data_IF_362625742196
#
_entry.id   IF_362625742196
#
_cell.length_a   1.000
_cell.length_b   1.000
_cell.length_c   1.000
_cell.angle_alpha   90.00
_cell.angle_beta   90.00
_cell.angle_gamma   90.00
#
_symmetry.space_group_name_H-M   'P 1'
#
loop_
_entity.id
_entity.type
_entity.pdbx_description
1 polymer ?
#
# COMPACT_ATOMS: atom_id res chain seq x y z
N UNK A 1 -3.89 4.79 68.11
CA UNK A 1 -3.61 5.29 67.10
C UNK A 1 -2.46 4.49 65.77
N UNK A 2 -2.98 3.08 66.10
CA UNK A 2 -2.45 2.71 65.37
C UNK A 2 -2.87 1.37 64.25
N UNK A 3 -4.02 1.49 64.43
CA UNK A 3 -4.91 0.71 63.65
C UNK A 3 -5.47 1.50 61.73
N UNK A 4 -5.26 2.64 62.28
CA UNK A 4 -5.45 3.38 61.00
C UNK A 4 -4.25 3.45 60.18
N UNK A 5 -3.15 3.59 60.15
CA UNK A 5 -2.30 3.15 59.36
C UNK A 5 -1.92 2.00 58.17
N UNK A 6 -2.22 0.71 59.39
CA UNK A 6 -2.25 -0.76 58.48
C UNK A 6 -3.34 -0.95 57.18
N UNK A 7 -4.54 -0.20 57.49
CA UNK A 7 -5.39 0.13 56.58
C UNK A 7 -5.59 1.19 55.38
N UNK A 8 -4.70 2.03 56.03
CA UNK A 8 -4.31 2.89 54.44
C UNK A 8 -2.97 2.25 53.84
N UNK A 9 -2.14 1.78 54.80
CA UNK A 9 -0.89 0.50 53.59
C UNK A 9 -1.58 -0.55 52.65
N UNK A 10 -3.14 -1.47 53.54
CA UNK A 10 -3.69 -1.85 52.67
C UNK A 10 -4.34 -1.20 51.24
N UNK A 11 -4.97 -0.58 51.37
CA UNK A 11 -5.72 0.34 50.32
C UNK A 11 -4.54 0.79 49.58
N UNK A 12 -3.73 1.57 49.97
CA UNK A 12 -2.71 1.71 49.02
C UNK A 12 -1.88 0.78 47.83
N UNK A 13 -1.27 -0.45 48.90
CA UNK A 13 -0.86 -1.46 48.11
C UNK A 13 -2.17 -2.17 47.14
N UNK A 14 -3.37 -2.31 47.75
CA UNK A 14 -4.36 -2.83 47.00
C UNK A 14 -4.69 -1.76 45.46
N UNK A 15 -4.54 -0.41 45.31
CA UNK A 15 -4.87 0.35 44.40
C UNK A 15 -3.68 0.13 43.55
N UNK A 16 -2.29 -0.17 43.93
CA UNK A 16 -1.13 -0.26 43.24
C UNK A 16 -1.58 -1.50 42.59
N UNK A 17 -1.73 -2.51 42.84
CA UNK A 17 -1.69 -3.95 42.52
C UNK A 17 -2.80 -3.80 40.86
N UNK A 18 -3.99 -2.91 41.49
CA UNK A 18 -4.88 -2.88 40.52
C UNK A 18 -4.74 -1.92 39.07
N UNK A 19 -3.26 -1.01 39.45
CA UNK A 19 -2.98 -0.30 38.57
C UNK A 19 -1.75 -1.17 37.16
N UNK A 20 -1.21 -2.02 37.99
CA UNK A 20 -0.64 -2.98 37.71
C UNK A 20 -0.98 -3.97 36.87
N UNK A 21 -1.96 -4.56 37.18
CA UNK A 21 -2.68 -5.31 36.12
C UNK A 21 -3.29 -5.08 34.31
N UNK A 22 -3.43 -3.77 34.32
CA UNK A 22 -3.47 -3.27 33.39
C UNK A 22 -2.55 -2.72 32.21
N UNK A 23 -1.66 -2.50 33.52
CA UNK A 23 -0.16 -1.96 32.75
C UNK A 23 0.47 -3.65 32.53
N UNK A 24 0.49 -4.58 32.86
CA UNK A 24 0.75 -6.02 32.70
C UNK A 24 0.01 -6.79 31.16
N UNK A 25 -1.11 -6.58 31.28
CA UNK A 25 -2.19 -6.65 29.56
C UNK A 25 -2.03 -5.99 28.69
N UNK A 26 -1.87 -4.35 28.92
CA UNK A 26 -0.85 -3.43 27.44
C UNK A 26 0.06 -4.04 27.36
N UNK A 27 1.06 -4.49 28.27
CA UNK A 27 2.75 -4.55 27.69
C UNK A 27 2.82 -6.53 26.81
N UNK A 28 1.85 -7.29 27.54
CA UNK A 28 1.57 -8.64 26.93
C UNK A 28 0.42 -8.38 25.30
N UNK A 29 -0.02 -7.42 25.08
CA UNK A 29 -0.67 -7.00 24.08
C UNK A 29 0.14 -6.17 23.09
N UNK A 30 1.05 -5.74 23.67
CA UNK A 30 2.33 -4.64 22.91
C UNK A 30 2.99 -5.76 22.23
N UNK A 31 3.23 -6.43 23.28
CA UNK A 31 4.65 -8.08 22.35
C UNK A 31 3.99 -8.25 21.76
N UNK A 32 2.86 -9.01 22.11
CA UNK A 32 2.58 -9.74 20.26
C UNK A 32 2.34 -8.72 19.15
N UNK A 33 1.83 -7.69 19.71
CA UNK A 33 1.46 -6.70 18.32
C UNK A 33 2.74 -6.11 17.19
N UNK A 34 4.07 -6.57 18.36
CA UNK A 34 5.04 -5.75 17.69
C UNK A 34 5.90 -7.32 17.21
N UNK A 35 5.11 -8.48 17.75
CA UNK A 35 5.45 -9.65 16.27
C UNK A 35 5.05 -9.69 15.38
N UNK A 36 3.37 -9.46 15.43
CA UNK A 36 2.32 -9.60 14.39
C UNK A 36 2.71 -8.31 13.19
N UNK A 37 2.83 -7.35 13.83
CA UNK A 37 3.14 -6.06 13.24
C UNK A 37 4.50 -5.25 13.94
N UNK A 38 5.90 -5.44 13.30
CA UNK A 38 6.90 -5.05 13.42
C UNK A 38 6.73 -3.40 12.89
N UNK A 39 7.43 -2.21 13.67
CA UNK A 39 7.58 -1.60 13.04
C UNK A 39 8.69 -1.10 13.23
N UNK A 40 9.62 -0.37 12.72
CA UNK A 40 9.88 -0.46 11.16
C UNK A 40 9.54 -1.80 11.21
N UNK A 41 9.34 -2.17 9.51
CA UNK A 41 9.19 -3.78 9.14
C UNK A 41 10.39 -4.40 9.13
N UNK A 42 11.24 -5.20 9.23
CA UNK A 42 12.42 -5.77 8.99
C UNK A 42 12.74 -5.81 7.89
N UNK A 43 13.62 -5.32 7.54
CA UNK A 43 14.66 -5.76 5.83
C UNK A 43 14.88 -6.53 5.32
N UNK A 44 14.63 -7.31 6.26
CA UNK A 44 15.60 -9.03 5.67
C UNK A 44 14.60 -10.02 6.22
N UNK A 45 14.31 -11.00 5.47
CA UNK A 45 13.78 -12.32 6.17
C UNK A 45 14.81 -12.62 7.16
N UNK A 46 14.57 -12.69 8.70
CA UNK A 46 14.95 -13.38 9.25
C UNK A 46 15.18 -14.97 9.18
N UNK A 47 16.71 -15.00 8.57
CA UNK A 47 16.64 -16.50 8.47
C UNK A 47 16.57 -17.41 9.43
N UNK A 48 15.55 -18.56 10.02
CA UNK A 48 15.09 -19.31 10.60
C UNK A 48 13.79 -19.06 11.13
N UNK A 49 12.67 -18.05 10.81
CA UNK A 49 11.52 -17.22 12.09
C UNK A 49 10.72 -17.74 10.67
N UNK A 50 9.56 -18.09 10.96
CA UNK A 50 8.11 -18.37 10.08
C UNK A 50 7.62 -17.19 9.68
N UNK A 51 8.06 -16.67 8.86
CA UNK A 51 7.20 -15.44 7.59
C UNK A 51 5.62 -15.71 7.98
N UNK A 52 5.10 -15.04 8.28
CA UNK A 52 3.80 -15.67 8.57
C UNK A 52 2.82 -15.05 7.21
N UNK A 53 3.88 -13.72 6.70
CA UNK A 53 3.27 -13.00 5.30
C UNK A 53 3.97 -14.11 4.14
N UNK A 54 4.72 -14.60 4.09
CA UNK A 54 5.07 -15.62 3.24
C UNK A 54 3.60 -16.67 3.00
N UNK A 55 3.16 -17.06 3.86
CA UNK A 55 1.95 -18.05 3.94
C UNK A 55 0.70 -17.12 2.52
N UNK A 56 0.73 -15.93 2.56
CA UNK A 56 -0.16 -15.08 1.64
C UNK A 56 0.51 -14.68 0.42
N UNK A 57 2.01 -13.89 0.66
CA UNK A 57 2.52 -13.60 -0.73
C UNK A 57 2.99 -14.87 -1.23
N UNK A 58 3.51 -15.68 -0.58
CA UNK A 58 4.24 -17.31 -1.20
C UNK A 58 3.27 -17.97 -1.85
N UNK A 59 1.75 -17.45 -1.85
CA UNK A 59 0.58 -18.79 -2.33
C UNK A 59 0.77 -18.10 -4.13
N UNK A 60 0.19 -19.27 -4.81
CA UNK A 60 -0.05 -19.08 -6.05
C UNK A 60 -1.44 -19.33 -6.21
N UNK A 61 -2.31 -19.79 -5.53
CA UNK A 61 -3.32 -19.91 -5.38
C UNK A 61 -4.33 -18.52 -5.12
N UNK A 62 -4.34 -17.68 -6.17
CA UNK A 62 -5.05 -16.20 -5.90
C UNK A 62 -6.55 -16.95 -5.44
N UNK A 63 -7.52 -17.65 -6.01
CA UNK A 63 -8.75 -17.81 -5.20
C UNK A 63 -8.63 -18.14 -3.69
N UNK A 64 -8.07 -18.87 -3.03
CA UNK A 64 -7.96 -19.56 -1.98
C UNK A 64 -7.57 -18.21 -1.10
N UNK A 65 -6.06 -17.29 -1.79
CA UNK A 65 -5.96 -16.10 -1.12
C UNK A 65 -6.97 -14.92 -1.02
N UNK A 66 -8.02 -14.96 -1.87
CA UNK A 66 -8.91 -14.03 -1.89
C UNK A 66 -10.21 -14.12 -0.95
N UNK A 67 -10.55 -15.63 -0.72
CA UNK A 67 -11.41 -16.10 -0.06
C UNK A 67 -10.65 -15.96 1.68
N UNK A 68 -9.63 -16.03 1.94
CA UNK A 68 -8.58 -15.67 3.18
C UNK A 68 -8.70 -14.26 3.64
N UNK A 69 -8.69 -13.54 2.77
CA UNK A 69 -8.10 -12.47 3.02
C UNK A 69 -8.97 -11.06 3.86
N UNK A 70 -9.78 -10.92 3.11
CA UNK A 70 -11.08 -10.74 4.50
C UNK A 70 -11.06 -10.70 5.67
N UNK A 71 -11.08 -12.36 5.68
CA UNK A 71 -10.54 -12.62 7.48
C UNK A 71 -9.27 -11.95 7.82
N UNK A 72 -8.21 -12.06 7.65
CA UNK A 72 -6.83 -11.39 8.27
C UNK A 72 -6.98 -9.95 7.89
N UNK A 73 -7.40 -9.26 7.00
CA UNK A 73 -7.52 -8.11 7.24
C UNK A 73 -8.72 -7.04 8.23
N UNK A 74 -9.48 -7.94 8.92
CA UNK A 74 -10.63 -7.56 9.73
C UNK A 74 -10.35 -8.19 11.51
N UNK A 75 -9.36 -9.39 11.09
CA UNK A 75 -8.06 -9.52 12.05
C UNK A 75 -7.43 -8.22 12.50
N UNK A 76 -6.84 -8.16 11.61
CA UNK A 76 -5.58 -6.28 11.62
C UNK A 76 -6.59 -5.55 12.13
N UNK A 77 -7.50 -5.37 11.91
CA UNK A 77 -8.23 -3.66 12.07
C UNK A 77 -8.86 -4.04 13.07
N UNK A 78 -9.49 -5.51 13.72
CA UNK A 78 -9.98 -5.11 14.93
C UNK A 78 -8.46 -5.26 16.54
N UNK A 79 -7.60 -5.72 15.89
CA UNK A 79 -6.07 -5.59 16.36
C UNK A 79 -5.70 -4.47 16.29
N UNK A 80 -5.66 -3.20 15.65
CA UNK A 80 -5.31 -2.14 15.71
C UNK A 80 -6.51 -1.09 16.58
N UNK A 81 -7.74 -1.29 16.23
CA UNK A 81 -8.55 -0.22 16.98
C UNK A 81 -8.37 -1.13 18.58
N UNK A 82 -7.88 -2.01 18.72
CA UNK A 82 -7.70 -2.64 20.38
C UNK A 82 -6.61 -1.55 21.08
N UNK A 83 -5.57 -1.35 19.83
CA UNK A 83 -4.49 -0.52 20.49
C UNK A 83 -4.21 0.39 18.67
N UNK A 84 -4.84 1.23 19.25
CA UNK A 84 -5.13 2.60 18.17
C UNK A 84 -3.73 3.37 17.89
N UNK A 85 -2.63 3.08 19.28
CA UNK A 85 -1.35 4.07 19.26
C UNK A 85 -0.23 2.83 18.45
N UNK A 86 -0.67 1.56 18.38
CA UNK A 86 0.47 1.08 17.99
C UNK A 86 0.89 1.06 16.41
N UNK A 87 1.84 1.88 15.84
CA UNK A 87 2.35 2.32 14.66
C UNK A 87 1.77 0.68 12.98
N UNK A 88 2.61 -0.16 13.79
CA UNK A 88 2.45 -0.92 12.82
C UNK A 88 1.53 -2.04 12.67
N UNK A 89 0.95 -2.22 14.21
CA UNK A 89 -0.99 -2.47 13.64
C UNK A 89 -1.73 -1.67 12.46
N UNK A 90 -0.97 -0.30 12.58
CA UNK A 90 -2.30 0.97 11.98
C UNK A 90 -1.43 0.86 10.34
N UNK A 91 -0.24 0.82 10.25
CA UNK A 91 0.43 0.44 8.91
C UNK A 91 0.13 -1.25 8.22
N UNK A 92 -0.10 -1.81 8.91
CA UNK A 92 -0.31 -3.34 8.78
C UNK A 92 -1.56 -3.58 8.34
N UNK A 93 -2.59 -2.78 9.14
CA UNK A 93 -4.13 -2.67 8.72
C UNK A 93 -4.22 -2.09 7.47
N UNK A 94 -3.98 -0.82 7.29
CA UNK A 94 -3.94 0.29 5.96
C UNK A 94 -3.89 -0.54 5.16
N UNK A 95 -2.32 -1.17 4.84
CA UNK A 95 -1.36 -1.94 4.30
C UNK A 95 -2.49 -3.05 3.40
N UNK A 96 -2.75 -3.94 4.00
CA UNK A 96 -3.75 -4.51 3.61
C UNK A 96 -5.35 -4.38 3.01
N UNK A 97 -5.94 -3.08 3.47
CA UNK A 97 -6.83 -2.90 3.04
C UNK A 97 -6.99 -2.26 1.36
N UNK A 98 -5.40 -1.71 1.57
CA UNK A 98 -4.95 -1.23 -0.15
C UNK A 98 -4.34 -2.06 -0.99
N UNK A 99 -4.25 -2.80 -0.63
CA UNK A 99 -3.89 -4.53 -1.46
C UNK A 99 -4.94 -5.20 -1.81
N UNK A 100 -5.92 -5.47 -0.70
CA UNK A 100 -7.85 -6.06 -1.07
C UNK A 100 -8.21 -5.00 -2.11
N UNK A 101 -8.13 -3.98 -1.65
CA UNK A 101 -8.55 -2.98 -2.66
C UNK A 101 -8.38 -3.11 -4.21
N UNK A 102 -6.78 -3.42 -4.38
CA UNK A 102 -6.47 -3.09 -5.57
C UNK A 102 -6.81 -4.73 -5.98
N UNK A 103 -6.19 -5.62 -5.32
CA UNK A 103 -6.09 -7.13 -6.09
C UNK A 103 -7.21 -7.75 -6.34
N UNK A 104 -8.39 -7.46 -5.32
CA UNK A 104 -9.54 -7.82 -5.11
C UNK A 104 -10.99 -7.54 -5.45
N UNK A 105 -10.91 -6.45 -5.87
CA UNK A 105 -11.88 -5.89 -5.62
C UNK A 105 -11.74 -4.58 -7.32
N UNK A 106 -10.69 -3.64 -7.26
CA UNK A 106 -10.28 -3.06 -8.76
C UNK A 106 -10.05 -3.76 -9.84
N UNK A 107 -9.02 -4.89 -9.66
CA UNK A 107 -8.29 -5.57 -10.85
C UNK A 107 -9.81 -6.11 -11.12
N UNK A 108 -10.14 -6.98 -10.42
CA UNK A 108 -11.53 -7.81 -10.92
C UNK A 108 -12.51 -6.63 -11.71
N UNK A 109 -12.86 -5.85 -11.25
CA UNK A 109 -13.71 -4.61 -11.88
C UNK A 109 -13.53 -4.03 -13.12
N UNK A 110 -12.10 -3.78 -13.46
CA UNK A 110 -11.60 -3.64 -14.51
C UNK A 110 -11.79 -5.06 -15.50
N UNK A 111 -11.81 -6.03 -14.74
CA UNK A 111 -12.62 -7.29 -16.29
C UNK A 111 -13.74 -6.87 -16.74
N UNK A 112 -14.52 -6.43 -15.76
CA UNK A 112 -15.97 -6.11 -15.97
C UNK A 112 -15.70 -5.60 -17.24
N UNK A 113 -16.85 -6.28 -18.71
CA UNK A 113 -17.30 -5.22 -19.59
C UNK A 113 -17.76 -4.17 -19.56
N UNK A 114 -17.80 -3.26 -20.11
CA UNK A 114 -18.44 -1.76 -20.05
C UNK A 114 -19.82 -2.09 -20.85
N UNK A 115 -20.37 -2.95 -21.01
CA UNK A 115 -21.99 -2.94 -21.02
C UNK A 115 -22.30 -3.59 -19.99
N UNK A 116 -21.63 -3.40 -18.55
CA UNK A 116 -21.93 -4.15 -17.26
C UNK A 116 -21.39 -2.54 -16.26
N UNK A 117 -21.57 -1.48 -17.27
CA UNK A 117 -20.82 -0.02 -16.58
C UNK A 117 -21.90 0.53 -14.98
N UNK A 118 -22.90 -0.34 -14.45
CA UNK A 118 -23.50 0.03 -12.64
C UNK A 118 -22.82 -0.89 -12.39
N UNK A 119 -22.57 -2.30 -12.56
CA UNK A 119 -21.63 -3.16 -11.66
C UNK A 119 -20.67 -3.05 -11.33
N UNK A 120 -19.85 -2.56 -12.83
CA UNK A 120 -17.88 -2.07 -12.55
C UNK A 120 -18.40 -0.41 -11.90
N UNK A 121 -19.19 -0.07 -11.79
CA UNK A 121 -19.29 1.75 -10.83
C UNK A 121 -19.15 1.31 -9.62
N UNK A 122 -20.05 -0.15 -8.82
CA UNK A 122 -20.53 -0.25 -7.92
C UNK A 122 -19.18 -0.77 -7.30
N UNK A 123 -18.45 -1.77 -8.06
CA UNK A 123 -17.16 -2.06 -7.33
C UNK A 123 -16.04 -1.34 -7.11
N UNK A 124 -15.61 0.00 -8.30
CA UNK A 124 -15.00 1.11 -7.95
C UNK A 124 -15.22 2.03 -7.16
N UNK A 125 -16.84 1.81 -6.82
CA UNK A 125 -17.04 2.57 -5.42
C UNK A 125 -16.42 2.18 -4.41
N UNK A 126 -16.95 0.93 -4.34
CA UNK A 126 -15.99 -0.21 -3.09
C UNK A 126 -15.06 -0.40 -2.67
N UNK A 127 -14.39 -0.29 -4.17
CA UNK A 127 -12.87 -0.02 -4.32
C UNK A 127 -11.88 1.23 -3.46
N UNK A 128 -12.37 2.31 -4.20
CA UNK A 128 -12.44 3.75 -3.33
C UNK A 128 -12.48 3.63 -1.82
N UNK A 129 -13.38 3.01 -1.45
CA UNK A 129 -14.09 2.78 0.03
C UNK A 129 -12.55 2.12 0.85
N UNK A 130 -11.77 1.37 -0.18
CA UNK A 130 -11.03 0.19 1.04
C UNK A 130 -9.73 1.25 0.94
N UNK A 131 -9.02 1.64 -0.21
CA UNK A 131 -8.48 2.53 -0.66
C UNK A 131 -8.33 3.80 0.30
N UNK A 132 -9.39 4.36 0.85
CA UNK A 132 -9.65 5.42 1.69
C UNK A 132 -9.52 5.37 3.32
N UNK A 133 -10.05 4.02 3.71
CA UNK A 133 -9.87 3.21 4.57
C UNK A 133 -8.40 3.03 5.20
N UNK A 134 -7.83 2.50 4.13
CA UNK A 134 -6.75 2.04 4.16
C UNK A 134 -5.77 3.35 4.82
N UNK A 135 -5.85 4.30 3.60
CA UNK A 135 -5.05 5.73 3.47
C UNK A 135 -5.16 6.08 5.09
N UNK A 136 -5.94 6.34 5.86
CA UNK A 136 -6.74 6.86 7.04
C UNK A 136 -5.86 5.81 8.29
N UNK A 137 -5.81 4.64 8.16
CA UNK A 137 -4.75 3.81 9.17
C UNK A 137 -3.85 4.13 9.23
N UNK A 138 -2.93 4.20 7.34
CA UNK A 138 -1.73 4.39 7.68
C UNK A 138 -0.85 5.97 8.32
N UNK A 139 -1.97 6.91 7.40
CA UNK A 139 -1.80 8.05 7.80
C UNK A 139 -2.18 8.61 9.58
N UNK A 140 -2.68 7.84 10.28
CA UNK A 140 -2.78 7.72 11.18
C UNK A 140 -1.37 7.52 12.38
N UNK A 141 -0.66 6.35 11.74
CA UNK A 141 0.62 5.95 12.34
C UNK A 141 1.42 7.41 11.92
N UNK A 142 1.43 7.74 10.93
CA UNK A 142 2.16 9.20 10.51
C UNK A 142 1.77 10.21 11.35
N UNK A 143 0.80 10.58 11.63
CA UNK A 143 -0.10 12.04 12.58
C UNK A 143 0.78 11.63 14.05
N UNK A 144 0.63 10.29 14.30
CA UNK A 144 0.54 9.95 15.73
C UNK A 144 2.35 10.22 15.88
N UNK A 145 3.42 10.07 15.03
CA UNK A 145 4.66 10.37 15.08
C UNK A 145 5.10 12.17 14.48
N UNK A 146 4.07 12.42 13.71
CA UNK A 146 4.43 14.27 13.27
C UNK A 146 3.03 14.60 13.56
N UNK A 147 2.27 15.00 14.65
CA UNK A 147 1.22 15.46 14.85
C UNK A 147 0.93 16.66 14.02
N UNK A 148 0.19 16.85 13.25
CA UNK A 148 -0.94 17.69 12.05
C UNK A 148 -0.17 16.91 10.77
N UNK A 149 0.82 15.97 10.37
CA UNK A 149 1.02 15.61 9.09
C UNK A 149 -0.15 14.95 8.13
N UNK A 150 -1.00 14.61 8.55
CA UNK A 150 -2.37 13.93 8.03
C UNK A 150 -3.54 15.13 7.26
N UNK A 151 -3.36 16.72 8.17
CA UNK A 151 -3.69 17.39 7.55
C UNK A 151 -2.84 18.48 6.56
N UNK A 152 -2.09 18.59 6.57
CA UNK A 152 -0.58 19.12 5.80
C UNK A 152 -0.21 18.33 4.78
N UNK A 153 -0.70 17.19 4.86
CA UNK A 153 -0.43 15.86 3.07
C UNK A 153 -2.34 16.27 2.14
N UNK A 154 -2.92 16.46 3.56
CA UNK A 154 -4.50 16.68 2.71
C UNK A 154 -4.71 17.81 1.79
N UNK A 155 -4.05 18.56 1.92
CA UNK A 155 -3.78 20.10 1.56
C UNK A 155 -2.51 20.64 0.83
N UNK A 156 -1.60 19.74 0.68
CA UNK A 156 -0.23 20.10 0.86
C UNK A 156 0.18 21.20 -0.10
N UNK A 157 0.94 22.21 0.67
CA UNK A 157 1.64 23.37 -0.07
C UNK A 157 3.08 22.79 0.15
N UNK A 158 4.20 23.11 -0.45
CA UNK A 158 5.56 23.23 0.07
C UNK A 158 5.86 24.09 1.48
N UNK A 159 5.18 24.87 1.80
CA UNK A 159 5.63 25.77 2.63
C UNK A 159 5.00 24.72 4.09
N UNK A 160 4.37 24.19 3.79
CA UNK A 160 3.53 23.74 5.23
C UNK A 160 3.63 21.87 5.14
N UNK A 161 3.79 21.41 4.11
CA UNK A 161 4.48 19.88 3.76
C UNK A 161 5.04 19.20 3.60
N UNK A 162 6.14 20.33 3.32
CA UNK A 162 7.68 20.10 3.33
C UNK A 162 8.63 19.43 4.62
N UNK A 163 8.35 20.68 5.93
CA UNK A 163 8.92 20.91 6.96
C UNK A 163 8.37 19.44 7.44
N UNK A 164 6.96 18.63 7.41
CA UNK A 164 6.59 17.16 7.50
C UNK A 164 8.01 16.20 6.86
N UNK A 165 7.55 16.27 5.88
CA UNK A 165 8.68 14.93 5.40
C UNK A 165 10.07 15.50 5.33
N UNK A 166 10.21 16.52 5.68
CA UNK A 166 11.80 16.31 5.64
C UNK A 166 11.96 15.80 7.38
N UNK A 167 11.22 15.39 8.20
CA UNK A 167 11.41 15.16 9.78
C UNK A 167 11.07 13.86 8.99
N UNK A 168 10.42 12.75 8.31
CA UNK A 168 10.16 11.83 8.11
C UNK A 168 11.50 10.62 7.96
N UNK A 169 11.51 9.66 8.46
CA UNK A 169 13.18 8.77 8.59
C UNK A 169 13.03 7.53 7.58
N UNK A 170 14.17 7.15 7.32
CA UNK A 170 14.08 5.84 7.08
C UNK A 170 12.64 4.66 7.35
N UNK A 171 12.43 4.57 8.67
CA UNK A 171 11.56 3.82 9.48
C UNK A 171 9.86 4.12 9.01
N UNK A 172 9.64 5.42 7.96
CA UNK A 172 8.63 6.14 8.05
C UNK A 172 8.36 5.97 6.28
N UNK A 173 9.30 4.83 5.47
CA UNK A 173 8.97 4.79 4.13
C UNK A 173 8.15 4.12 3.82
N UNK A 174 7.68 3.03 4.36
CA UNK A 174 6.57 1.71 4.28
C UNK A 174 5.61 2.69 4.93
N UNK A 175 5.06 3.53 5.49
CA UNK A 175 4.01 4.53 5.64
C UNK A 175 3.59 5.57 4.88
N UNK A 176 4.86 6.23 4.48
CA UNK A 176 4.78 7.16 3.21
C UNK A 176 4.42 6.44 1.78
N UNK A 177 4.83 5.08 1.04
CA UNK A 177 4.81 4.38 0.55
C UNK A 177 2.76 4.21 0.19
N UNK A 178 2.80 3.23 1.82
CA UNK A 178 1.32 2.82 2.06
C UNK A 178 0.47 3.83 1.94
N UNK A 179 0.22 4.88 2.15
CA UNK A 179 -0.28 6.19 2.67
C UNK A 179 -0.93 6.95 1.22
N UNK A 180 0.23 7.00 0.62
CA UNK A 180 0.10 8.19 -1.31
C UNK A 180 -0.46 6.64 -1.60
N UNK A 181 0.13 4.92 -2.30
CA UNK A 181 -0.88 4.33 -2.80
C UNK A 181 -2.12 4.07 -2.63
N UNK A 182 -2.83 4.31 -1.27
CA UNK A 182 -4.26 4.74 -0.97
C UNK A 182 -4.65 5.67 -1.29
N UNK A 183 -4.48 7.08 -1.28
CA UNK A 183 -4.71 8.07 -1.76
C UNK A 183 -4.66 8.72 -3.16
N UNK A 184 -3.79 7.66 -3.84
CA UNK A 184 -3.66 7.97 -5.22
C UNK A 184 -4.59 6.76 -6.10
N UNK A 185 -5.07 5.15 -5.42
CA UNK A 185 -5.76 4.57 -5.97
C UNK A 185 -7.23 4.85 -5.66
N UNK A 186 -7.31 5.73 -4.81
CA UNK A 186 -8.76 6.14 -4.68
C UNK A 186 -9.09 7.38 -5.46
N UNK A 187 -8.11 8.18 -5.90
CA UNK A 187 -8.12 8.99 -7.36
C UNK A 187 -8.56 8.84 -8.59
N UNK A 188 -7.56 7.89 -8.77
CA UNK A 188 -8.00 7.03 -9.70
C UNK A 188 -8.96 6.11 -10.35
N UNK A 189 -9.72 5.92 -9.36
CA UNK A 189 -11.17 5.35 -9.12
C UNK A 189 -12.09 6.72 -9.76
N UNK A 190 -11.99 7.91 -9.02
CA UNK A 190 -12.51 9.09 -9.15
C UNK A 190 -12.30 10.39 -8.95
N UNK A 191 -11.66 10.50 -10.35
CA UNK A 191 -10.92 11.69 -10.18
C UNK A 191 -11.46 13.47 -10.23
N UNK A 192 -12.60 13.16 -10.32
CA UNK A 192 -13.75 14.39 -10.05
C UNK A 192 -14.11 14.68 -8.40
N UNK A 193 -13.80 13.63 -7.67
CA UNK A 193 -13.65 14.08 -6.10
C UNK A 193 -12.70 14.44 -5.27
N UNK A 194 -13.31 15.95 -5.17
CA UNK A 194 -12.57 17.21 -4.92
C UNK A 194 -11.67 17.23 -3.91
N UNK A 195 -12.10 16.06 -2.49
CA UNK A 195 -11.21 16.07 -1.62
C UNK A 195 -9.72 14.69 -1.87
N UNK A 196 -10.33 13.93 -2.58
CA UNK A 196 -9.18 12.87 -3.31
C UNK A 196 -8.31 14.00 -4.88
N UNK A 197 -8.42 14.46 -4.97
CA UNK A 197 -7.29 15.65 -6.02
C UNK A 197 -6.95 16.61 -4.92
N UNK A 198 -7.29 17.31 -3.83
CA UNK A 198 -6.69 17.82 -2.95
C UNK A 198 -5.61 17.10 -2.46
N UNK A 199 -6.03 15.86 -1.95
CA UNK A 199 -4.65 15.45 -1.57
C UNK A 199 -3.46 14.77 -2.70
N UNK A 200 -3.88 14.50 -3.53
CA UNK A 200 -3.06 14.14 -4.69
C UNK A 200 -1.38 14.33 -4.51
N UNK A 201 -1.05 15.90 -4.52
CA UNK A 201 -0.05 16.71 -4.45
C UNK A 201 0.93 16.42 -3.01
N UNK A 202 -0.09 16.15 -1.86
CA UNK A 202 1.17 15.13 -0.59
C UNK A 202 0.73 14.08 -0.71
N UNK A 203 0.50 12.94 -1.62
CA UNK A 203 0.29 11.77 -1.91
C UNK A 203 2.03 11.35 -2.99
N UNK A 204 2.16 12.57 -3.92
CA UNK A 204 2.97 12.25 -4.81
C UNK A 204 4.36 12.93 -3.57
N UNK A 205 4.33 13.50 -2.79
CA UNK A 205 5.68 14.63 -2.14
C UNK A 205 5.84 13.30 -1.04
N UNK A 206 4.93 12.47 -0.90
CA UNK A 206 5.13 11.00 -0.22
C UNK A 206 5.74 10.41 -0.75
N UNK A 207 5.82 9.75 -1.95
CA UNK A 207 6.38 8.86 -2.35
C UNK A 207 7.85 9.52 -3.35
N UNK A 208 7.80 10.92 -3.44
CA UNK A 208 9.26 11.36 -3.88
C UNK A 208 9.80 11.47 -2.34
N UNK A 209 9.62 11.93 -0.99
CA UNK A 209 10.20 11.99 -0.28
C UNK A 209 10.67 9.61 0.21
N UNK A 210 9.81 8.87 0.16
CA UNK A 210 9.92 7.80 0.27
C UNK A 210 11.38 7.30 -0.89
N UNK A 211 11.73 7.63 -2.18
CA UNK A 211 12.27 7.26 -2.80
C UNK A 211 14.03 8.01 -2.18
N UNK A 212 14.14 9.11 -2.14
CA UNK A 212 15.09 9.77 -1.44
C UNK A 212 15.27 8.79 -0.11
N UNK A 213 14.61 8.16 0.64
CA UNK A 213 14.82 7.75 1.75
C UNK A 213 15.07 6.28 1.71
N UNK A 214 14.65 6.07 1.08
CA UNK A 214 15.03 4.09 0.52
C UNK A 214 14.55 4.17 -0.82
N UNK A 215 15.39 4.22 -1.83
CA UNK A 215 15.36 4.39 -3.09
C UNK A 215 14.76 2.55 -3.38
N UNK A 216 15.50 1.70 -2.69
CA UNK A 216 15.04 0.35 -3.31
C UNK A 216 14.27 -0.35 -2.58
N UNK A 217 13.14 0.55 -2.01
CA UNK A 217 12.32 0.47 -1.00
C UNK A 217 11.72 -1.27 -2.07
N UNK A 218 11.29 -1.86 -1.49
CA UNK A 218 10.44 -2.97 -2.26
C UNK A 218 10.77 -3.37 -3.58
N UNK A 219 11.73 -3.62 -3.73
CA UNK A 219 12.68 -3.82 -4.96
C UNK A 219 11.81 -2.52 -6.37
N UNK A 220 11.82 -1.28 -5.73
CA UNK A 220 11.98 -0.59 -6.84
C UNK A 220 10.29 -0.10 -6.84
N UNK A 221 9.27 -0.59 -5.87
CA UNK A 221 7.63 0.03 -5.92
C UNK A 221 7.35 1.18 -5.60
N UNK A 222 8.41 2.19 -5.10
CA UNK A 222 7.76 3.44 -4.58
C UNK A 222 8.27 4.36 -6.34
N UNK A 223 9.11 4.01 -7.27
CA UNK A 223 9.62 4.19 -9.05
C UNK A 223 8.47 3.79 -9.62
N UNK A 224 7.92 2.45 -9.29
CA UNK A 224 6.66 2.15 -10.52
C UNK A 224 5.40 2.94 -9.48
N UNK A 225 5.34 3.36 -8.90
CA UNK A 225 3.91 4.33 -8.38
C UNK A 225 4.08 5.48 -8.93
N UNK A 226 5.51 5.68 -8.50
CA UNK A 226 5.40 7.59 -9.60
C UNK A 226 5.64 7.37 -10.55
N UNK A 227 6.11 6.82 -11.71
CA UNK A 227 6.28 6.05 -12.74
C UNK A 227 4.76 6.03 -13.65
N UNK A 228 3.35 5.30 -12.87
CA UNK A 228 2.26 5.18 -13.14
C UNK A 228 1.53 6.94 -13.05
N UNK A 229 1.83 7.17 -12.09
CA UNK A 229 1.21 8.68 -11.67
C UNK A 229 1.89 9.53 -12.50
N UNK A 230 3.09 9.98 -12.98
CA UNK A 230 4.05 10.92 -13.74
C UNK A 230 3.02 10.46 -15.43
N UNK A 231 2.78 9.31 -15.64
CA UNK A 231 2.40 9.10 -16.54
C UNK A 231 1.08 9.22 -17.00
N UNK A 232 0.39 8.73 -16.13
CA UNK A 232 -1.34 9.06 -16.26
C UNK A 232 -1.79 10.75 -15.92
N UNK A 233 -0.96 11.73 -15.37
CA UNK A 233 -1.30 13.13 -14.15
C UNK A 233 -1.50 13.50 -15.53
N UNK A 234 -2.19 14.69 -15.79
CA UNK A 234 -2.12 15.52 -16.05
C UNK A 234 -0.92 16.88 -15.86
N UNK A 235 -0.40 17.28 -16.77
CA UNK A 235 0.74 18.51 -16.29
C UNK A 235 0.65 19.47 -14.98
N UNK A 236 -0.73 19.82 -15.38
CA UNK A 236 -0.86 20.56 -14.23
C UNK A 236 -1.20 20.12 -12.63
N UNK A 237 -1.03 18.37 -12.87
CA UNK A 237 -1.27 17.90 -11.17
C UNK A 237 0.17 17.25 -11.43
N UNK A 238 1.40 17.53 -12.14
CA UNK A 238 2.44 17.05 -11.90
C UNK A 238 2.98 16.28 -12.91
N UNK A 239 2.00 15.56 -13.63
CA UNK A 239 2.42 14.95 -14.98
C UNK A 239 3.84 14.61 -15.60
N UNK A 240 4.18 14.22 -15.99
CA UNK A 240 5.51 14.15 -16.74
C UNK A 240 5.80 13.01 -17.83
N UNK A 241 6.63 13.30 -18.86
CA UNK A 241 6.92 11.83 -19.94
C UNK A 241 7.93 11.49 -19.35
N UNK A 242 8.84 12.79 -18.75
CA UNK A 242 10.47 12.20 -18.93
C UNK A 242 10.04 11.62 -17.38
N UNK A 243 9.77 12.04 -16.42
CA UNK A 243 9.86 11.65 -15.13
C UNK A 243 9.00 10.13 -15.03
N UNK A 244 8.22 10.34 -15.91
CA UNK A 244 7.22 9.07 -15.98
C UNK A 244 8.57 7.62 -16.31
N UNK A 245 9.18 7.89 -17.59
CA UNK A 245 10.51 7.05 -17.61
C UNK A 245 11.45 7.36 -17.49
N UNK A 246 11.88 8.44 -16.57
CA UNK A 246 13.29 7.92 -15.46
C UNK A 246 12.72 7.17 -14.37
N UNK A 247 11.82 7.13 -13.98
CA UNK A 247 10.47 6.71 -12.75
C UNK A 247 10.85 4.99 -13.19
N UNK A 248 10.28 5.04 -14.24
CA UNK A 248 10.06 3.85 -15.01
C UNK A 248 11.51 2.65 -14.76
N UNK A 249 12.35 3.13 -15.29
CA UNK A 249 13.64 2.65 -15.44
C UNK A 249 14.20 2.29 -14.13
N UNK A 250 13.80 3.16 -13.66
CA UNK A 250 14.55 3.21 -11.84
C UNK A 250 13.83 1.78 -11.28
N UNK A 251 12.29 1.60 -11.67
CA UNK A 251 12.17 0.39 -11.06
C UNK A 251 12.28 -0.57 -11.89
N UNK A 252 12.17 -0.65 -13.34
CA UNK A 252 13.16 -1.71 -13.54
C UNK A 252 14.66 -2.35 -13.33
N UNK A 253 15.16 -1.01 -13.19
CA UNK A 253 16.69 -1.54 -12.93
C UNK A 253 16.45 -2.41 -11.91
N UNK A 254 15.31 -1.77 -10.25
CA UNK A 254 15.98 -2.22 -8.92
C UNK A 254 15.19 -3.31 -8.87
N UNK A 255 13.84 -3.64 -9.54
CA UNK A 255 13.38 -5.02 -9.24
C UNK A 255 14.14 -6.23 -10.89
N UNK A 256 15.21 -5.53 -11.11
CA UNK A 256 16.13 -6.70 -12.18
C UNK A 256 15.43 -7.02 -13.23
N UNK A 257 14.39 -6.38 -13.63
CA UNK A 257 13.32 -7.14 -14.54
C UNK A 257 12.39 -8.26 -14.24
N UNK A 258 12.57 -8.47 -12.64
CA UNK A 258 11.65 -9.77 -12.43
C UNK A 258 10.37 -9.15 -11.25
N UNK A 259 9.80 -8.16 -11.89
CA UNK A 259 8.18 -7.72 -11.41
C UNK A 259 7.20 -7.84 -12.79
N UNK A 260 7.03 -8.19 -13.01
CA UNK A 260 5.43 -8.28 -13.93
C UNK A 260 4.82 -7.17 -14.30
N UNK A 261 5.08 -6.46 -13.24
CA UNK A 261 3.99 -5.44 -12.84
C UNK A 261 4.72 -3.84 -13.34
N UNK A 262 5.65 -3.91 -13.58
CA UNK A 262 6.74 -3.11 -14.09
C UNK A 262 6.46 -3.12 -15.64
N UNK A 263 6.46 -4.24 -16.70
CA UNK A 263 6.35 -4.13 -17.91
C UNK A 263 5.24 -3.87 -18.52
N UNK A 264 3.71 -4.26 -17.06
CA UNK A 264 2.26 -4.29 -17.26
C UNK A 264 2.10 -2.63 -17.68
N UNK A 265 2.81 -2.01 -16.35
CA UNK A 265 2.72 -0.44 -16.70
C UNK A 265 3.73 -0.20 -17.74
N UNK A 266 4.40 -0.36 -18.72
CA UNK A 266 5.26 0.09 -19.74
C UNK A 266 4.26 0.03 -20.86
N UNK A 267 3.60 -1.32 -20.58
CA UNK A 267 2.42 -1.56 -21.99
C UNK A 267 1.18 -0.54 -21.75
N UNK A 268 0.44 -0.48 -20.61
CA UNK A 268 -0.12 -0.02 -20.43
C UNK A 268 -0.19 1.97 -20.47
N UNK A 269 1.00 2.09 -19.98
CA UNK A 269 1.10 3.57 -19.89
C UNK A 269 2.09 4.26 -20.48
N UNK A 270 2.77 3.66 -21.50
CA UNK A 270 3.78 4.07 -22.83
C UNK A 270 3.33 3.85 -24.14
N UNK A 271 3.18 2.38 -24.12
CA UNK A 271 2.41 1.80 -25.61
C UNK A 271 1.89 2.15 -26.21
N UNK A 272 0.57 1.98 -24.75
CA UNK A 272 -0.52 2.12 -25.33
C UNK A 272 -1.22 3.54 -25.94
N UNK A 273 -0.51 5.21 -24.79
CA UNK A 273 -0.55 6.96 -25.77
C UNK A 273 0.12 5.98 -26.90
N UNK A 274 0.96 5.46 -27.07
CA UNK A 274 2.13 6.05 -28.46
C UNK A 274 1.38 4.59 -29.65
N UNK A 275 0.54 4.24 -29.31
CA UNK A 275 -0.20 3.22 -30.53
C UNK A 275 0.67 2.30 -30.54
N UNK A 276 1.72 1.70 -30.02
CA UNK A 276 2.85 0.91 -30.40
C UNK A 276 2.45 -0.49 -29.85
N UNK A 277 1.27 -1.41 -31.01
CA UNK A 277 1.15 -2.47 -30.61
C UNK A 277 2.25 -3.66 -30.02
N UNK A 278 3.20 -3.48 -30.85
CA UNK A 278 4.56 -4.56 -30.68
C UNK A 278 5.16 -4.39 -30.19
N UNK A 279 5.33 -3.15 -29.35
CA UNK A 279 6.19 -2.51 -27.94
C UNK A 279 5.23 -3.52 -26.72
N UNK A 280 3.46 -3.03 -26.78
CA UNK A 280 2.89 -3.76 -25.91
C UNK A 280 2.94 -5.10 -25.46
N UNK A 281 3.27 -5.57 -27.05
CA UNK A 281 2.85 -7.49 -26.98
C UNK A 281 3.78 -7.77 -26.19
N UNK A 282 5.33 -6.92 -27.21
CA UNK A 282 6.89 -7.33 -26.27
C UNK A 282 7.18 -7.28 -24.69
N UNK A 283 6.06 -6.26 -24.16
CA UNK A 283 5.98 -5.98 -22.65
C UNK A 283 5.30 -7.19 -21.85
N UNK A 284 4.35 -7.18 -22.51
CA UNK A 284 3.16 -8.19 -21.74
C UNK A 284 3.43 -9.72 -21.81
N UNK A 285 4.44 -9.75 -22.86
CA UNK A 285 5.06 -11.15 -23.18
C UNK A 285 6.32 -11.61 -21.79
N UNK A 286 6.62 -10.38 -21.64
CA UNK A 286 8.07 -10.66 -20.80
C UNK A 286 7.62 -10.56 -19.08
N UNK A 287 6.04 -9.68 -18.82
CA UNK A 287 5.92 -10.15 -17.77
C UNK A 287 5.32 -11.64 -17.36
N UNK A 288 4.87 -11.98 -18.71
CA UNK A 288 4.60 -13.54 -18.73
C UNK A 288 5.70 -14.75 -18.47
N UNK A 289 7.24 -14.58 -19.02
CA UNK A 289 7.90 -15.12 -18.68
C UNK A 289 8.67 -15.69 -17.28
N UNK A 290 8.09 -14.32 -16.86
CA UNK A 290 8.93 -14.61 -15.55
C UNK A 290 8.09 -15.41 -14.23
N UNK A 291 8.61 -17.06 -14.06
CA UNK A 291 8.69 -17.88 -13.15
C UNK A 291 8.32 -17.22 -12.01
N UNK A 292 7.43 -17.49 -11.32
CA UNK A 292 6.90 -17.72 -9.91
C UNK A 292 7.91 -18.40 -8.76
N UNK A 293 8.34 -19.39 -9.61
CA UNK A 293 9.08 -20.62 -8.61
C UNK A 293 10.31 -19.95 -8.25
N UNK A 294 11.15 -18.95 -8.93
CA UNK A 294 12.10 -17.80 -8.71
C UNK A 294 12.24 -17.03 -7.36
N UNK A 295 10.79 -17.07 -7.26
CA UNK A 295 10.35 -15.88 -5.93
C UNK A 295 9.49 -16.41 -5.73
N UNK A 296 9.71 -17.28 -4.63
CA UNK A 296 9.04 -17.98 -3.79
C UNK A 296 8.00 -16.86 -2.16
N UNK A 297 8.36 -15.74 -2.23
CA UNK A 297 7.55 -14.94 -1.47
C UNK A 297 6.59 -13.87 -2.36
N UNK A 298 7.45 -13.95 -3.15
CA UNK A 298 5.99 -13.24 -4.16
C UNK A 298 5.14 -14.07 -5.46
N UNK A 299 5.33 -15.12 -5.08
CA UNK A 299 4.51 -15.74 -6.28
C UNK A 299 2.67 -15.30 -6.61
N UNK A 300 2.14 -14.80 -5.64
CA UNK A 300 0.80 -14.03 -5.63
C UNK A 300 0.93 -12.98 -5.77
N UNK A 301 1.45 -12.00 -6.07
CA UNK A 301 1.78 -11.33 -6.84
C UNK A 301 2.17 -10.61 -8.42
N UNK A 302 3.26 -11.84 -8.69
CA UNK A 302 3.76 -12.39 -9.81
C UNK A 302 2.25 -12.89 -10.75
N UNK A 303 1.34 -14.02 -9.82
CA UNK A 303 0.22 -14.60 -10.56
C UNK A 303 -0.65 -13.66 -10.76
N UNK A 304 -0.88 -12.72 -10.25
CA UNK A 304 -2.02 -11.97 -10.52
C UNK A 304 -1.70 -10.63 -11.56
N UNK A 305 -0.55 -10.71 -11.04
CA UNK A 305 -0.03 -9.01 -12.72
C UNK A 305 -0.24 -10.23 -13.91
N UNK A 306 0.57 -11.49 -13.81
CA UNK A 306 -0.12 -12.24 -14.87
C UNK A 306 -0.95 -12.50 -15.43
N UNK A 307 -1.74 -12.76 -14.69
CA UNK A 307 -3.57 -12.65 -14.93
C UNK A 307 -3.67 -11.36 -15.64
N UNK A 308 -3.33 -9.97 -14.88
CA UNK A 308 -3.77 -8.64 -16.03
C UNK A 308 -3.18 -8.90 -16.92
N UNK A 309 -1.80 -9.26 -17.35
CA UNK A 309 -1.21 -9.45 -18.29
C UNK A 309 -1.65 -10.14 -19.75
N UNK A 310 -2.42 -11.37 -19.27
CA UNK A 310 -3.28 -12.49 -20.35
C UNK A 310 -4.47 -11.93 -20.89
N UNK A 311 -5.32 -10.95 -19.21
CA UNK A 311 -5.90 -10.62 -20.08
C UNK A 311 -6.14 -8.80 -20.74
N UNK A 312 -4.98 -7.87 -20.83
CA UNK A 312 -4.73 -7.27 -21.32
C UNK A 312 -4.54 -7.73 -23.34
N UNK A 313 -3.49 -8.80 -23.25
CA UNK A 313 -3.80 -9.73 -24.25
C UNK A 313 -4.87 -9.95 -24.93
N UNK A 314 -5.94 -10.17 -24.07
CA UNK A 314 -7.15 -10.43 -25.02
C UNK A 314 -7.69 -9.18 -25.41
N UNK A 315 -7.31 -7.87 -24.35
CA UNK A 315 -8.28 -7.11 -24.79
C UNK A 315 -7.32 -6.37 -25.74
N UNK A 316 -6.55 -5.96 -26.26
CA UNK A 316 -5.86 -5.69 -27.24
C UNK A 316 -6.48 -4.51 -28.37
N UNK A 317 -7.29 -5.20 -29.01
CA UNK A 317 -8.27 -4.76 -30.18
C UNK A 317 -8.58 -3.39 -29.15
N UNK A 318 -8.99 -3.11 -28.19
CA UNK A 318 -9.86 -2.04 -27.67
C UNK A 318 -8.99 -0.79 -27.51
N UNK A 319 -7.73 -1.30 -27.50
CA UNK A 319 -6.69 -0.43 -26.79
C UNK A 319 -6.01 0.43 -28.47
N UNK A 320 -6.03 -0.71 -30.05
CA UNK A 320 -5.32 -0.10 -30.78
C UNK A 320 -6.02 0.24 -31.96
N UNK A 321 -5.84 1.03 -32.48
CA UNK A 321 -6.79 1.42 -33.68
C UNK A 321 -5.97 0.69 -35.27
N UNK A 322 -6.58 -0.03 -35.98
CA UNK A 322 -6.51 -1.09 -36.92
C UNK A 322 -5.90 -1.84 -36.89
N UNK A 323 -5.74 -2.91 -35.49
CA UNK A 323 -5.42 -4.12 -35.62
C UNK A 323 -6.08 -5.07 -35.37
#
# INVERSE_FOLDING_TARGET
MNVNLKKMYGCVMGLFLLLSGCSIKQMAFNGIANTLAPFPAPKTNVSGGIDAAAALTGEDDVKLVSEVFPTILKTYEILHLSNPKHRGLAVMSGSLYIMYANAFVQTPADYIPETQFQKKNLEYLRAKKFYLRGADYVMQSLDGAYKGFAEAMAYYTEDKGAPFLARCKAADVESLYWAACGILGAFSLDPMDTDALAAVPGAVAMLERAAVLDSAFNDGAVWETLAAFYAAAPESLGGSVDKAEDAYRKALDLSGGQRPSVYILYAQSFCVPAQDSVGFDGSLRKALEIDPANQPNNKLTITLSQEKARWLQKMKADYFLGD
#
